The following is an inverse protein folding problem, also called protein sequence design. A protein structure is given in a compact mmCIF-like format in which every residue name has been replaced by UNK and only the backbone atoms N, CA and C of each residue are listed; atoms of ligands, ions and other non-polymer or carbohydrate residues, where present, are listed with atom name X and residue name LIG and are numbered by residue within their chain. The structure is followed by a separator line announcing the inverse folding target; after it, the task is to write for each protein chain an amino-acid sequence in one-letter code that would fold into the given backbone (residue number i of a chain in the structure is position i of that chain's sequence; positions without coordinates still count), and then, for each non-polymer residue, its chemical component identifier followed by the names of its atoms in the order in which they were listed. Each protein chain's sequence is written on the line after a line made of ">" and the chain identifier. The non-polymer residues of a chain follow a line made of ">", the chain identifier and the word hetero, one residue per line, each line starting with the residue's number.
data_IF_159302611896
#
_entry.id   IF_159302611896
#
_cell.length_a   1.000
_cell.length_b   1.000
_cell.length_c   1.000
_cell.angle_alpha   90.00
_cell.angle_beta   90.00
_cell.angle_gamma   90.00
#
_symmetry.space_group_name_H-M   'P 1'
#
loop_
_entity.id
_entity.type
_entity.pdbx_description
1 polymer ?
#
# COMPACT_ATOMS: atom_id res chain seq x y z
N UNK A 1 24.78 29.63 -19.69
CA UNK A 1 25.35 28.63 -18.55
C UNK A 1 24.53 29.09 -17.08
N UNK A 2 23.92 28.83 -15.92
CA UNK A 2 24.15 27.14 -16.58
C UNK A 2 22.63 26.50 -15.69
N UNK A 3 22.17 25.47 -16.20
CA UNK A 3 20.95 24.73 -16.10
C UNK A 3 21.12 24.53 -14.81
N UNK A 4 19.98 24.89 -13.75
CA UNK A 4 19.28 23.89 -12.54
C UNK A 4 18.85 22.90 -12.76
N UNK A 5 19.58 21.81 -12.90
CA UNK A 5 20.06 19.78 -12.88
C UNK A 5 18.72 20.04 -11.34
N UNK A 6 17.37 18.87 -11.67
CA UNK A 6 16.52 18.94 -10.86
C UNK A 6 17.10 17.82 -10.44
N UNK A 7 18.09 17.61 -9.50
CA UNK A 7 18.39 16.32 -8.89
C UNK A 7 17.36 15.19 -7.88
N UNK A 8 16.38 14.29 -8.57
CA UNK A 8 15.69 13.65 -8.12
C UNK A 8 15.90 13.10 -7.21
N UNK A 9 15.82 13.80 -5.90
CA UNK A 9 15.99 13.13 -4.91
C UNK A 9 15.66 12.11 -4.16
N UNK A 10 16.78 10.82 -4.07
CA UNK A 10 16.48 9.30 -3.99
C UNK A 10 16.23 9.34 -1.96
N UNK A 11 14.70 9.56 -2.03
CA UNK A 11 14.21 9.02 -0.54
C UNK A 11 15.10 7.75 -0.45
N UNK A 12 15.86 8.09 0.68
CA UNK A 12 16.89 6.84 1.50
C UNK A 12 16.60 5.86 1.79
N UNK A 13 15.03 5.92 2.45
CA UNK A 13 14.09 5.17 3.49
C UNK A 13 12.84 5.34 3.52
N UNK A 14 12.12 5.45 2.10
CA UNK A 14 10.34 6.54 2.52
C UNK A 14 9.74 5.43 2.72
N UNK A 15 8.74 5.84 3.86
CA UNK A 15 7.61 5.07 4.26
C UNK A 15 6.47 5.49 4.16
N UNK A 16 5.65 4.67 3.95
CA UNK A 16 3.99 4.54 3.44
C UNK A 16 3.42 4.04 4.74
N UNK A 17 2.62 5.37 5.30
CA UNK A 17 1.63 4.84 6.44
C UNK A 17 0.13 4.97 6.04
N UNK A 18 -0.40 3.61 6.40
CA UNK A 18 -1.66 3.22 5.68
C UNK A 18 -2.44 2.53 7.43
N UNK A 19 -3.99 3.02 7.25
CA UNK A 19 -4.46 2.50 8.02
C UNK A 19 -4.98 0.85 7.73
N UNK A 20 -5.56 0.18 9.02
CA UNK A 20 -5.85 -1.43 9.40
C UNK A 20 -7.24 -0.85 8.57
N UNK A 21 -7.51 -2.26 8.10
CA UNK A 21 -6.56 -3.63 7.64
C UNK A 21 -5.50 -3.52 6.86
N UNK A 22 -5.69 -2.35 5.80
CA UNK A 22 -4.89 -2.76 4.60
C UNK A 22 -3.30 -2.25 4.82
N UNK A 23 -2.77 -1.83 6.06
CA UNK A 23 -1.50 -1.99 6.14
C UNK A 23 -0.83 -3.46 6.36
N UNK A 24 -1.53 -4.07 7.00
CA UNK A 24 -1.63 -5.88 7.30
C UNK A 24 -1.51 -6.38 6.01
N UNK A 25 -2.60 -6.58 5.20
CA UNK A 25 -2.99 -6.81 3.71
C UNK A 25 -1.76 -6.64 3.04
N UNK A 26 -1.54 -5.77 3.07
CA UNK A 26 -0.49 -5.21 1.83
C UNK A 26 1.24 -6.16 2.79
N UNK A 27 1.07 -6.37 3.82
CA UNK A 27 2.42 -6.73 4.08
C UNK A 27 2.83 -8.39 3.43
N UNK A 28 1.51 -8.80 4.42
CA UNK A 28 0.81 -10.20 3.83
C UNK A 28 0.58 -10.22 2.29
N UNK A 29 0.67 -9.54 1.47
CA UNK A 29 0.51 -10.22 0.35
C UNK A 29 -0.36 -9.73 -0.61
N UNK A 30 -1.62 -9.87 0.56
CA UNK A 30 -3.05 -10.23 -0.37
C UNK A 30 -3.01 -8.73 -1.33
N UNK A 31 -3.14 -7.34 -0.05
CA UNK A 31 -3.41 -6.32 -1.31
C UNK A 31 -2.10 -5.92 -1.90
N UNK A 32 -2.19 -6.37 -3.54
CA UNK A 32 -1.00 -5.74 -4.03
C UNK A 32 -0.84 -4.47 -4.55
N UNK A 33 -1.80 -3.86 -4.75
CA UNK A 33 -1.81 -2.57 -5.19
C UNK A 33 -2.22 -1.21 -4.38
N UNK A 34 -1.83 -0.01 -4.12
CA UNK A 34 -2.04 1.12 -3.44
C UNK A 34 -2.43 2.15 -4.26
N UNK A 35 -3.15 2.51 -4.33
CA UNK A 35 -3.51 4.55 -5.38
C UNK A 35 -3.62 4.96 -4.16
N UNK A 36 -2.68 6.57 -4.88
CA UNK A 36 -2.52 7.56 -4.38
C UNK A 36 -2.88 8.88 -5.49
N UNK A 37 -3.58 9.93 -5.02
CA UNK A 37 -4.10 10.87 -6.18
C UNK A 37 -2.76 11.76 -6.50
N UNK A 38 -1.54 11.83 -5.79
CA UNK A 38 -0.18 12.16 -6.30
C UNK A 38 0.72 11.20 -7.03
N UNK A 39 1.25 11.57 -7.92
CA UNK A 39 2.61 10.70 -8.31
C UNK A 39 3.48 10.87 -7.38
N UNK A 40 4.04 9.38 -7.19
CA UNK A 40 5.06 9.27 -6.05
C UNK A 40 6.29 8.57 -6.65
N UNK A 41 7.32 8.61 -7.61
CA UNK A 41 8.97 7.99 -8.18
C UNK A 41 9.38 7.52 -7.33
N UNK A 42 8.94 6.77 -6.63
CA UNK A 42 9.43 5.74 -5.31
C UNK A 42 9.73 4.42 -5.95
N UNK A 43 10.51 3.86 -6.13
CA UNK A 43 10.91 2.98 -7.22
C UNK A 43 12.58 2.29 -5.72
N UNK A 44 12.20 0.62 -5.36
CA UNK A 44 12.86 0.19 -4.60
C UNK A 44 12.10 0.03 -3.08
N UNK A 45 13.05 0.14 -1.94
CA UNK A 45 12.89 -0.24 -0.58
C UNK A 45 11.60 0.59 -0.52
N UNK A 46 10.26 0.22 0.85
CA UNK A 46 9.43 1.27 1.00
C UNK A 46 9.17 0.54 2.46
N UNK A 47 9.30 0.99 3.69
CA UNK A 47 8.53 1.03 4.73
C UNK A 47 7.40 1.37 4.75
N UNK A 48 6.53 -0.19 5.26
CA UNK A 48 5.18 0.33 5.52
C UNK A 48 4.49 0.70 7.19
N UNK A 49 4.24 1.27 7.43
CA UNK A 49 3.91 2.00 9.30
C UNK A 49 1.71 1.81 9.05
N UNK A 50 1.55 1.21 10.35
CA UNK A 50 -0.10 1.10 10.59
C UNK A 50 -0.30 2.34 11.34
N UNK A 51 -0.91 2.84 10.69
CA UNK A 51 -1.21 4.83 11.23
C UNK A 51 -2.12 3.98 12.61
N UNK A 52 -2.53 4.91 13.58
CA UNK A 52 -3.38 4.52 14.30
C UNK A 52 -4.69 4.56 15.08
N UNK A 53 -5.60 4.85 14.07
CA UNK A 53 -6.39 4.36 14.25
C UNK A 53 -7.06 2.90 14.13
N UNK A 54 -7.79 2.49 15.29
CA UNK A 54 -7.89 1.26 15.20
C UNK A 54 -9.00 0.53 14.64
N UNK A 55 -9.03 -0.12 13.96
CA UNK A 55 -9.55 -1.25 12.47
C UNK A 55 -11.14 -1.40 13.65
N UNK A 56 -11.99 -1.02 12.59
CA UNK A 56 -13.39 -1.35 13.20
C UNK A 56 -13.12 -2.75 12.57
N UNK A 57 -13.93 -3.61 13.56
CA UNK A 57 -14.36 -5.48 13.41
C UNK A 57 -14.69 -6.14 12.33
N UNK A 58 -15.80 -4.72 12.06
CA UNK A 58 -16.66 -5.43 10.84
C UNK A 58 -16.11 -5.02 9.86
N UNK A 59 -15.41 -3.77 9.23
CA UNK A 59 -14.65 -3.41 8.34
C UNK A 59 -13.00 -4.25 8.09
N UNK A 60 -12.80 -5.05 9.06
CA UNK A 60 -11.84 -6.42 8.92
C UNK A 60 -11.91 -6.92 8.30
N UNK A 61 -13.42 -8.13 8.96
CA UNK A 61 -14.37 -9.21 8.43
C UNK A 61 -14.62 -8.73 6.90
N UNK A 62 -15.33 -7.32 6.43
CA UNK A 62 -15.76 -7.31 5.41
C UNK A 62 -14.37 -7.16 4.08
N UNK A 63 -13.41 -6.66 4.49
CA UNK A 63 -12.07 -6.44 3.96
C UNK A 63 -11.62 -8.03 3.90
N UNK A 64 -11.31 -9.38 4.64
CA UNK A 64 -11.05 -10.66 4.61
C UNK A 64 -11.64 -11.26 3.68
N UNK A 65 -13.38 -11.07 3.82
CA UNK A 65 -14.28 -11.36 2.75
C UNK A 65 -13.65 -11.25 1.01
N UNK A 66 -14.21 -9.47 0.86
CA UNK A 66 -13.91 -9.18 -0.48
C UNK A 66 -12.73 -9.93 -0.98
N UNK A 67 -11.36 -9.77 -0.17
CA UNK A 67 -10.12 -10.40 -0.89
C UNK A 67 -10.52 -12.02 -1.31
N UNK A 68 -10.90 -12.66 -0.40
CA UNK A 68 -11.38 -13.61 -0.34
C UNK A 68 -11.97 -14.27 -1.79
N UNK A 69 -13.32 -13.57 -2.14
CA UNK A 69 -13.92 -13.53 -3.19
C UNK A 69 -13.00 -13.19 -4.52
N UNK A 70 -12.06 -11.90 -4.25
CA UNK A 70 -11.32 -11.87 -5.37
C UNK A 70 -10.70 -12.95 -5.95
N UNK A 71 -9.70 -14.05 -4.95
CA UNK A 71 -8.88 -14.52 -5.33
C UNK A 71 -9.75 -15.87 -5.44
N UNK A 72 -10.53 -16.25 -5.24
CA UNK A 72 -11.43 -17.20 -5.68
C UNK A 72 -11.85 -17.16 -6.83
N UNK A 73 -11.99 -16.16 -7.28
CA UNK A 73 -12.23 -15.93 -9.07
C UNK A 73 -11.18 -16.32 -9.81
N UNK A 74 -9.78 -16.15 -9.05
CA UNK A 74 -8.61 -16.87 -9.87
C UNK A 74 -8.13 -17.94 -9.41
N UNK A 75 -9.28 -18.93 -8.97
CA UNK A 75 -9.14 -19.97 -8.67
C UNK A 75 -8.27 -20.54 -6.95
N UNK A 76 -7.34 -19.28 -6.42
CA UNK A 76 -6.91 -19.34 -5.14
C UNK A 76 -7.91 -19.31 -3.79
N UNK A 77 -7.95 -20.63 -3.71
CA UNK A 77 -8.22 -20.44 -2.08
C UNK A 77 -7.94 -20.56 -0.82
N UNK A 78 -6.44 -20.75 -0.96
CA UNK A 78 -6.30 -21.00 0.46
C UNK A 78 -5.01 -20.07 0.33
N UNK A 79 -6.15 -18.65 1.23
CA UNK A 79 -5.48 -17.46 1.66
C UNK A 79 -5.01 -17.60 3.44
N UNK A 80 -4.14 -17.21 3.58
CA UNK A 80 -3.97 -17.17 4.90
C UNK A 80 -3.99 -15.47 5.44
N UNK A 81 -4.76 -15.30 5.93
CA UNK A 81 -5.45 -13.78 6.52
C UNK A 81 -4.18 -13.29 7.69
N UNK A 82 -3.98 -12.08 8.07
CA UNK A 82 -3.20 -11.78 9.52
C UNK A 82 -3.80 -11.93 10.73
N UNK A 83 -3.65 -12.76 12.35
CA UNK A 83 -4.23 -13.01 12.83
C UNK A 83 -4.72 -11.44 13.80
N UNK A 84 -3.67 -10.60 13.94
CA UNK A 84 -3.56 -9.41 14.31
C UNK A 84 -3.24 -8.10 13.33
N UNK A 85 -4.15 -7.05 13.66
CA UNK A 85 -3.86 -6.23 13.23
C UNK A 85 -3.47 -4.64 14.12
N UNK A 86 -1.95 -5.02 14.51
CA UNK A 86 -1.22 -3.63 15.31
C UNK A 86 -1.30 -2.30 14.87
N UNK A 87 -1.74 -1.40 15.35
CA UNK A 87 -1.41 -0.28 15.03
C UNK A 87 -0.57 0.70 15.40
N UNK A 88 -0.31 1.91 15.46
CA UNK A 88 0.97 3.28 15.69
C UNK A 88 2.09 2.02 15.55
N UNK A 89 2.91 1.35 14.50
CA UNK A 89 3.70 0.58 14.56
C UNK A 89 4.26 0.15 13.27
N UNK A 90 5.34 0.77 12.63
CA UNK A 90 6.30 0.15 11.78
C UNK A 90 6.29 -1.44 11.68
N UNK A 91 5.44 -2.07 10.43
CA UNK A 91 5.62 -3.32 10.14
C UNK A 91 7.08 -3.96 9.79
N UNK A 92 7.61 -3.90 8.36
CA UNK A 92 8.63 -4.04 7.32
C UNK A 92 8.78 -3.00 6.38
N UNK A 93 9.51 -3.25 6.04
CA UNK A 93 10.29 -3.24 4.73
C UNK A 93 9.64 -4.03 3.51
N UNK A 94 8.72 -3.47 2.48
CA UNK A 94 8.75 -4.02 1.56
C UNK A 94 9.46 -3.97 0.16
N UNK A 95 9.34 -4.57 -0.52
CA UNK A 95 10.49 -3.87 -2.25
C UNK A 95 9.11 -3.13 -2.53
N UNK A 96 9.39 -2.21 -2.83
CA UNK A 96 7.89 -1.94 -3.93
C UNK A 96 8.17 -0.94 -5.01
N UNK A 97 7.60 -1.17 -6.16
CA UNK A 97 7.31 0.04 -7.13
C UNK A 97 6.02 0.67 -7.31
N UNK A 98 6.42 2.03 -6.20
CA UNK A 98 5.44 2.92 -6.88
C UNK A 98 5.98 3.28 -7.48
N UNK A 99 4.69 3.33 -8.83
CA UNK A 99 4.72 4.00 -9.83
C UNK A 99 3.21 3.48 -10.46
N UNK A 100 2.40 4.92 -10.77
CA UNK A 100 1.17 4.83 -11.38
C UNK A 100 0.86 6.23 -11.73
N UNK A 101 1.46 6.16 -12.98
CA UNK A 101 0.67 7.69 -13.81
C UNK A 101 -0.80 7.10 -14.20
N UNK A 102 -1.70 7.97 -14.05
CA UNK A 102 -3.14 8.14 -14.59
C UNK A 102 -3.27 10.03 -14.50
N UNK A 103 -2.34 10.71 -14.61
CA UNK A 103 -3.44 12.47 -14.64
C UNK A 103 -3.49 12.24 -16.60
N UNK A 104 -4.49 12.06 -16.83
CA UNK A 104 -5.59 12.91 -17.72
C UNK A 104 -6.40 13.36 -17.31
N UNK A 105 -6.84 14.56 -16.24
CA UNK A 105 -8.37 14.85 -16.50
C UNK A 105 -8.39 15.77 -17.44
N UNK A 106 -8.47 15.12 -18.81
CA UNK A 106 -9.85 15.77 -20.00
C UNK A 106 -11.11 16.14 -19.57
N UNK A 107 -11.20 17.71 -19.17
CA UNK A 107 -12.10 18.11 -19.13
C UNK A 107 -12.43 19.06 -20.53
N UNK A 108 -13.46 18.39 -20.86
CA UNK A 108 -13.97 19.46 -22.33
C UNK A 108 -15.64 19.78 -21.94
#
# INVERSE_FOLDING_TARGET
>A
MRGGGSGGARLRNPCLTMHQPWASLLVHGIKRVEGRSWPSPLTGRLWIHAASKVPDPDTVKAMEEFYREIYALDGITNITFPHHYPVSRLLVALRGLMRLNQQTKGHT
#
